data_IF_294558394009
#
_entry.id   IF_294558394009
#
_cell.length_a   1.000
_cell.length_b   1.000
_cell.length_c   1.000
_cell.angle_alpha   90.00
_cell.angle_beta   90.00
_cell.angle_gamma   90.00
#
_symmetry.space_group_name_H-M   'P 1'
#
loop_
_entity.id
_entity.type
_entity.pdbx_description
1 polymer ?
#
# COMPACT_ATOMS: atom_id res chain seq x y z
N UNK A 1 3.84 -18.66 -20.72
CA UNK A 1 3.42 -16.82 -20.33
C UNK A 1 4.49 -16.23 -19.90
N UNK A 2 5.00 -15.29 -20.60
CA UNK A 2 6.29 -14.38 -19.99
C UNK A 2 5.60 -13.46 -19.24
N UNK A 3 6.12 -12.78 -17.87
CA UNK A 3 5.90 -11.83 -17.34
C UNK A 3 6.04 -10.85 -17.94
N UNK A 4 5.28 -9.58 -17.71
CA UNK A 4 5.33 -8.45 -18.06
C UNK A 4 6.19 -7.31 -17.08
N UNK A 5 6.68 -7.04 -17.39
CA UNK A 5 8.06 -6.56 -16.77
C UNK A 5 7.19 -5.00 -16.71
N UNK A 6 6.83 -4.32 -15.29
CA UNK A 6 6.83 -3.19 -15.53
C UNK A 6 7.10 -1.58 -15.02
N UNK A 7 8.15 -2.32 -14.29
CA UNK A 7 9.57 -2.00 -14.19
C UNK A 7 10.68 -2.04 -13.09
N UNK A 8 11.47 -2.00 -12.98
CA UNK A 8 12.58 -1.68 -12.05
C UNK A 8 12.85 -0.96 -10.87
N UNK A 9 13.55 -0.92 -9.86
CA UNK A 9 14.00 -0.24 -8.90
C UNK A 9 13.60 -1.04 -7.13
N UNK A 10 14.00 -0.21 -6.41
CA UNK A 10 13.49 -0.65 -4.75
C UNK A 10 12.07 -1.04 -4.42
N UNK A 11 11.55 -1.92 -3.99
CA UNK A 11 10.30 -1.76 -3.94
C UNK A 11 10.34 -1.19 -2.29
N UNK A 12 9.22 -0.28 -2.55
CA UNK A 12 8.78 0.03 -1.51
C UNK A 12 6.89 0.23 -1.18
N UNK A 13 6.36 1.02 -0.14
CA UNK A 13 5.04 1.20 -0.07
C UNK A 13 4.75 2.94 0.60
N UNK A 14 3.81 3.23 0.70
CA UNK A 14 3.75 4.32 1.37
C UNK A 14 3.13 4.01 2.97
N UNK A 15 3.52 4.42 4.31
CA UNK A 15 3.42 4.38 4.62
C UNK A 15 1.72 4.13 5.66
N UNK A 16 0.33 4.84 5.02
CA UNK A 16 -0.72 5.05 4.43
C UNK A 16 -1.47 3.91 5.24
N UNK A 17 -0.37 2.99 3.49
CA UNK A 17 -1.08 1.60 3.41
C UNK A 17 -1.40 0.77 4.73
N UNK A 18 -0.24 0.79 5.48
CA UNK A 18 -0.37 0.36 7.22
C UNK A 18 -1.25 1.14 7.79
N UNK A 19 -1.66 2.32 7.91
CA UNK A 19 -2.85 3.05 8.63
C UNK A 19 -4.62 2.89 8.45
N UNK A 20 -4.39 2.27 7.07
CA UNK A 20 -5.65 1.69 6.51
C UNK A 20 -6.21 0.19 6.43
N UNK A 21 -5.18 -0.30 6.67
CA UNK A 21 -4.73 -1.94 6.56
C UNK A 21 -5.08 -2.48 5.20
N UNK A 22 -5.10 -1.84 4.44
CA UNK A 22 -5.41 -1.66 3.11
C UNK A 22 -4.29 -2.87 2.41
N UNK A 23 -2.97 -2.20 2.48
CA UNK A 23 -1.78 -2.89 1.98
C UNK A 23 -2.06 -2.80 0.03
N UNK A 24 -2.77 -1.85 -0.10
CA UNK A 24 -3.04 -1.92 -1.62
C UNK A 24 -2.07 -1.97 -2.71
N UNK A 25 -1.42 -1.16 -2.73
CA UNK A 25 -0.32 -0.51 -3.35
C UNK A 25 1.40 -0.48 -3.19
N UNK A 26 1.77 -0.39 -3.91
CA UNK A 26 3.44 -0.30 -4.29
C UNK A 26 3.94 1.11 -5.01
N UNK A 27 5.31 1.07 -4.77
CA UNK A 27 5.92 2.02 -6.10
C UNK A 27 7.15 0.80 -6.21
N UNK A 28 7.90 1.81 -7.06
CA UNK A 28 9.53 1.73 -7.26
C UNK A 28 10.34 2.77 -7.43
N UNK A 29 11.52 2.79 -6.45
CA UNK A 29 12.44 3.70 -6.23
C UNK A 29 13.60 3.58 -7.20
N UNK A 30 14.35 3.92 -8.45
CA UNK A 30 14.64 3.67 -9.25
C UNK A 30 16.27 4.16 -8.53
N UNK A 31 16.36 5.01 -7.48
CA UNK A 31 17.36 5.43 -6.96
C UNK A 31 17.42 4.31 -5.75
N UNK A 32 19.03 4.00 -6.02
CA UNK A 32 19.56 2.73 -5.16
C UNK A 32 19.57 3.22 -3.63
N UNK A 33 19.70 4.70 -3.11
CA UNK A 33 20.50 5.03 -1.77
C UNK A 33 18.63 5.30 -1.20
N UNK A 34 17.49 4.82 -1.94
CA UNK A 34 16.29 5.14 -1.47
C UNK A 34 16.20 6.84 -0.62
N UNK A 35 16.99 7.59 -0.70
CA UNK A 35 17.26 9.04 -0.27
C UNK A 35 16.95 9.88 -1.71
N UNK A 36 17.13 9.90 -3.03
CA UNK A 36 16.54 10.19 -3.79
C UNK A 36 15.02 9.85 -4.66
N UNK A 37 14.08 10.56 -4.90
CA UNK A 37 12.42 10.11 -5.24
C UNK A 37 12.61 10.43 -6.63
N UNK A 38 13.76 9.18 -7.15
CA UNK A 38 13.26 8.87 -8.78
C UNK A 38 12.64 7.81 -9.00
N UNK A 39 11.14 8.03 -8.72
CA UNK A 39 10.20 6.70 -8.62
C UNK A 39 9.71 6.80 -10.06
N UNK A 40 9.25 4.85 -10.34
CA UNK A 40 9.17 4.78 -11.59
C UNK A 40 7.79 4.72 -11.52
N UNK A 41 7.67 5.51 -13.16
CA UNK A 41 6.09 5.37 -13.27
C UNK A 41 5.45 4.38 -14.08
N UNK A 42 4.74 3.95 -13.84
CA UNK A 42 4.00 2.87 -14.34
C UNK A 42 2.54 3.16 -15.76
N UNK A 43 2.59 4.64 -16.13
CA UNK A 43 2.07 4.50 -17.52
C UNK A 43 1.68 3.64 -18.61
N UNK A 44 2.63 2.66 -18.75
CA UNK A 44 2.62 1.56 -19.85
C UNK A 44 1.80 0.31 -19.36
N UNK A 45 1.19 0.14 -18.32
CA UNK A 45 0.65 -1.12 -17.10
C UNK A 45 -0.40 -1.52 -17.81
N UNK A 46 -0.63 -2.40 -17.94
CA UNK A 46 -2.07 -3.02 -18.29
C UNK A 46 -2.87 -3.27 -17.18
N UNK A 47 -3.33 -1.77 -16.81
CA UNK A 47 -4.52 -1.67 -15.81
C UNK A 47 -6.19 -2.40 -16.61
N UNK A 48 -6.43 -2.51 -15.83
CA UNK A 48 -8.08 -3.35 -15.93
C UNK A 48 -7.77 -5.40 -16.13
N UNK A 49 -6.39 -5.32 -16.16
CA UNK A 49 -6.00 -7.35 -16.22
C UNK A 49 -6.13 -7.74 -14.60
N UNK A 50 -6.81 -8.97 -15.32
CA UNK A 50 -6.48 -9.61 -14.39
C UNK A 50 -5.13 -10.98 -14.14
N UNK A 51 -4.19 -10.47 -12.70
CA UNK A 51 -3.26 -11.09 -13.26
C UNK A 51 -2.27 -11.54 -11.45
N UNK A 52 -1.30 -11.79 -11.64
CA UNK A 52 -0.39 -11.63 -9.71
C UNK A 52 0.34 -10.87 -10.05
N UNK A 53 0.87 -10.15 -9.03
CA UNK A 53 1.61 -9.27 -9.24
C UNK A 53 3.09 -9.99 -8.34
N UNK A 54 3.86 -9.86 -8.85
CA UNK A 54 5.51 -10.43 -8.61
C UNK A 54 6.15 -9.21 -8.57
N UNK A 55 7.30 -9.59 -7.31
CA UNK A 55 8.40 -8.74 -7.14
C UNK A 55 9.90 -10.11 -7.41
N UNK A 56 10.26 -9.33 -8.86
CA UNK A 56 11.83 -10.81 -9.04
C UNK A 56 12.82 -9.82 -8.51
N UNK A 57 13.12 -10.61 -7.62
CA UNK A 57 14.63 -10.19 -6.82
C UNK A 57 15.86 -9.94 -7.58
N UNK A 58 16.39 -8.80 -8.43
CA UNK A 58 17.72 -8.58 -9.17
C UNK A 58 18.66 -8.35 -8.34
N UNK A 59 18.39 -7.68 -6.90
CA UNK A 59 20.08 -7.38 -5.77
C UNK A 59 19.38 -7.48 -4.47
N UNK A 60 19.84 -8.47 -3.51
CA UNK A 60 19.51 -8.25 -2.31
C UNK A 60 20.66 -7.14 -1.70
N UNK A 61 19.89 -5.96 -1.09
CA UNK A 61 20.50 -4.56 -0.06
C UNK A 61 20.71 -5.81 1.22
N UNK A 62 22.20 -6.02 1.66
CA UNK A 62 22.02 -6.10 3.16
C UNK A 62 21.33 -5.30 4.10
N UNK A 63 20.21 -5.37 4.44
CA UNK A 63 19.88 -4.62 5.49
C UNK A 63 19.99 -4.74 7.15
N UNK A 64 21.15 -4.37 7.34
CA UNK A 64 21.88 -4.09 8.70
C UNK A 64 21.04 -3.04 9.01
N UNK A 65 19.69 -3.92 10.25
CA UNK A 65 19.23 -2.97 10.70
C UNK A 65 19.98 -3.48 12.50
N UNK A 66 20.30 -2.74 13.17
CA UNK A 66 21.03 -2.83 14.54
C UNK A 66 19.98 -3.58 15.48
N UNK A 67 18.67 -2.98 15.25
CA UNK A 67 17.29 -3.60 16.20
C UNK A 67 17.52 -5.44 15.93
N UNK A 68 17.70 -5.93 14.38
CA UNK A 68 17.45 -7.13 14.20
C UNK A 68 18.67 -8.33 14.75
N UNK A 69 19.95 -7.47 14.66
CA UNK A 69 20.76 -8.60 15.72
C UNK A 69 20.63 -8.74 17.11
N UNK A 70 19.89 -7.88 17.38
CA UNK A 70 19.79 -8.15 19.10
C UNK A 70 18.18 -8.56 19.44
N UNK A 71 17.54 -9.16 18.27
CA UNK A 71 16.51 -10.05 18.53
C UNK A 71 16.51 -11.61 17.55
N UNK A 72 17.62 -11.64 17.63
CA UNK A 72 17.87 -13.14 16.94
C UNK A 72 17.07 -13.27 15.60
N UNK A 73 16.30 -12.54 14.96
CA UNK A 73 15.37 -12.79 13.90
C UNK A 73 16.17 -12.00 12.70
N UNK A 74 16.99 -12.83 11.68
CA UNK A 74 17.69 -12.81 10.65
C UNK A 74 16.30 -12.33 9.88
N UNK A 75 16.17 -11.68 8.77
CA UNK A 75 15.42 -10.99 7.98
C UNK A 75 16.36 -12.60 6.87
N UNK A 76 14.71 -13.48 6.49
CA UNK A 76 15.26 -14.18 5.25
C UNK A 76 15.45 -13.70 4.39
N UNK A 77 16.59 -13.61 4.23
CA UNK A 77 17.32 -12.37 2.70
C UNK A 77 17.01 -13.17 1.46
N UNK A 78 15.97 -12.66 0.25
CA UNK A 78 15.53 -13.65 -0.51
C UNK A 78 16.80 -13.90 -1.72
N UNK A 79 16.13 -14.80 -2.79
CA UNK A 79 18.04 -15.14 -3.22
C UNK A 79 17.35 -14.20 -4.38
N UNK A 80 18.30 -14.04 -5.43
CA UNK A 80 18.52 -13.40 -6.76
C UNK A 80 17.76 -14.32 -7.67
N UNK A 81 17.12 -13.41 -8.20
CA UNK A 81 15.96 -14.27 -9.41
C UNK A 81 14.59 -15.11 -8.30
N UNK A 82 15.00 -15.04 -6.99
CA UNK A 82 13.46 -15.31 -6.33
C UNK A 82 12.39 -14.50 -6.85
N UNK A 83 11.07 -14.70 -6.86
CA UNK A 83 9.88 -14.50 -7.36
C UNK A 83 8.73 -14.25 -5.97
N UNK A 84 8.61 -13.21 -5.79
CA UNK A 84 8.22 -13.06 -4.07
C UNK A 84 6.39 -12.84 -4.70
N UNK A 85 5.49 -13.38 -4.13
CA UNK A 85 4.15 -12.84 -4.81
C UNK A 85 3.72 -11.97 -4.10
N UNK A 86 3.40 -10.50 -4.91
CA UNK A 86 2.76 -9.82 -3.87
C UNK A 86 1.20 -9.59 -3.43
N UNK A 87 0.57 -10.48 -4.63
CA UNK A 87 -1.09 -10.14 -4.86
C UNK A 87 -1.52 -10.39 -5.87
N UNK A 88 -2.73 -11.24 -5.91
CA UNK A 88 -3.78 -11.44 -6.83
C UNK A 88 -4.83 -11.17 -7.47
N UNK A 89 -4.91 -10.53 -8.78
CA UNK A 89 -6.48 -9.53 -8.45
C UNK A 89 -6.21 -8.37 -9.70
N UNK A 90 -7.19 -7.68 -9.83
CA UNK A 90 -6.63 -6.99 -11.34
C UNK A 90 -6.11 -5.44 -10.74
N UNK A 91 -5.42 -5.37 -11.95
CA UNK A 91 -4.29 -4.59 -11.63
C UNK A 91 -4.79 -2.87 -11.59
N UNK A 92 -4.29 -1.88 -11.93
CA UNK A 92 -4.51 -0.76 -11.28
C UNK A 92 -3.31 0.18 -10.84
N UNK A 93 -3.57 1.44 -11.40
CA UNK A 93 -2.32 2.46 -11.09
C UNK A 93 -3.17 3.29 -10.32
N UNK A 94 -2.91 4.01 -9.27
CA UNK A 94 -3.12 5.23 -8.79
C UNK A 94 -2.24 6.50 -8.12
N UNK A 95 -2.44 7.78 -8.19
CA UNK A 95 -1.44 8.48 -7.90
C UNK A 95 -0.96 8.53 -6.58
N UNK A 96 0.23 8.50 -6.30
CA UNK A 96 0.69 8.90 -5.01
C UNK A 96 0.60 10.48 -4.27
N UNK A 97 0.57 10.32 -3.09
CA UNK A 97 0.94 11.68 -2.50
C UNK A 97 1.78 12.32 -3.37
N UNK A 98 3.07 11.89 -3.30
CA UNK A 98 4.29 12.97 -3.51
C UNK A 98 4.55 12.91 -5.10
N UNK A 99 3.45 12.69 -6.21
CA UNK A 99 2.85 13.16 -7.31
C UNK A 99 3.63 12.24 -8.29
N UNK A 100 3.25 10.93 -8.10
CA UNK A 100 4.24 9.88 -8.75
C UNK A 100 2.88 9.25 -9.08
N UNK A 101 3.53 7.44 -9.26
CA UNK A 101 2.59 6.43 -9.61
C UNK A 101 2.54 5.88 -8.49
N UNK A 102 1.48 4.42 -8.52
CA UNK A 102 1.71 3.54 -7.50
C UNK A 102 0.85 2.87 -7.95
N UNK A 103 1.34 1.18 -8.40
CA UNK A 103 0.67 -0.15 -8.60
C UNK A 103 0.00 -0.84 -7.58
N UNK A 104 -1.03 -1.34 -8.18
CA UNK A 104 -1.48 -2.31 -7.14
C UNK A 104 -2.60 -3.34 -7.64
N UNK A 105 -2.87 -4.39 -6.73
CA UNK A 105 -3.62 -5.64 -7.58
C UNK A 105 -5.01 -5.29 -6.39
N UNK A 106 -6.65 -5.23 -7.33
CA UNK A 106 -7.69 -5.38 -6.46
C UNK A 106 -7.79 -7.12 -6.30
N UNK A 107 -7.82 -7.46 -5.09
CA UNK A 107 -8.81 -8.47 -5.13
C UNK A 107 -10.03 -8.51 -5.41
N UNK A 108 -10.15 -9.69 -6.11
CA UNK A 108 -11.41 -10.36 -6.46
C UNK A 108 -12.40 -11.19 -5.80
N UNK A 109 -11.86 -11.63 -4.24
CA UNK A 109 -12.72 -12.64 -3.44
C UNK A 109 -13.36 -11.35 -2.30
N UNK A 110 -13.20 -10.41 -2.40
CA UNK A 110 -14.06 -9.15 -1.54
C UNK A 110 -13.45 -8.78 -0.24
N UNK A 111 -11.80 -8.80 0.05
CA UNK A 111 -11.97 -8.98 1.25
C UNK A 111 -10.95 -7.34 1.04
N UNK A 112 -11.40 -6.22 2.17
CA UNK A 112 -11.05 -4.71 2.24
C UNK A 112 -9.70 -4.72 2.64
N UNK A 113 -9.03 -5.69 2.98
CA UNK A 113 -7.88 -5.21 4.03
C UNK A 113 -6.62 -6.55 3.37
N UNK A 114 -5.37 -6.12 3.62
CA UNK A 114 -4.60 -7.08 2.84
C UNK A 114 -4.22 -7.16 1.50
N UNK A 115 -4.54 -6.41 0.50
CA UNK A 115 -4.66 -6.68 -0.73
C UNK A 115 -3.09 -7.21 -1.39
N UNK A 116 -2.43 -7.06 -1.44
CA UNK A 116 -0.92 -7.28 -1.38
C UNK A 116 -0.63 -8.26 -0.09
N UNK A 117 0.24 -8.98 0.34
CA UNK A 117 1.60 -9.24 1.34
C UNK A 117 2.09 -8.83 1.54
N UNK A 118 1.50 -8.35 3.04
CA UNK A 118 2.47 -6.95 4.12
C UNK A 118 3.87 -8.07 4.25
N UNK A 119 3.86 -9.31 4.27
CA UNK A 119 5.45 -10.11 4.82
C UNK A 119 5.83 -9.76 3.48
N UNK A 120 5.77 -9.95 2.29
CA UNK A 120 6.37 -9.34 1.21
C UNK A 120 6.97 -8.78 0.48
N UNK A 121 6.66 -7.69 1.58
CA UNK A 121 6.89 -6.14 1.42
C UNK A 121 7.90 -5.86 2.50
N UNK A 122 8.15 -6.48 3.32
CA UNK A 122 9.48 -6.24 4.24
C UNK A 122 11.25 -6.08 3.53
N UNK A 123 11.02 -6.66 2.17
CA UNK A 123 12.57 -6.74 1.53
C UNK A 123 12.20 -5.68 1.29
N UNK A 124 13.74 -4.78 1.59
CA UNK A 124 14.58 -4.34 1.47
C UNK A 124 15.30 -4.81 0.60
N UNK A 125 14.88 -4.78 -1.02
CA UNK A 125 15.97 -5.20 -2.04
C UNK A 125 15.37 -4.74 -3.23
N UNK A 126 16.38 -4.59 -4.45
CA UNK A 126 16.29 -4.30 -5.76
C UNK A 126 15.29 -5.51 -6.21
N UNK A 127 14.12 -4.84 -6.79
CA UNK A 127 13.03 -5.85 -7.62
C UNK A 127 12.92 -4.96 -8.89
N UNK A 128 12.76 -6.45 -10.00
CA UNK A 128 12.00 -6.01 -11.06
C UNK A 128 10.41 -6.19 -10.61
N UNK A 129 9.70 -5.21 -10.24
CA UNK A 129 7.72 -5.61 -10.31
C UNK A 129 7.38 -6.19 -11.97
N UNK A 130 6.64 -6.81 -11.81
CA UNK A 130 6.23 -7.80 -12.57
C UNK A 130 5.06 -8.05 -12.71
N UNK A 131 4.02 -8.21 -13.57
CA UNK A 131 2.73 -8.56 -13.80
C UNK A 131 2.75 -10.37 -14.19
N UNK A 132 2.22 -11.36 -13.69
CA UNK A 132 1.49 -12.53 -14.68
C UNK A 132 0.45 -12.21 -14.70
N UNK A 133 -0.37 -11.87 -16.03
CA UNK A 133 -1.26 -11.90 -16.30
C UNK A 133 -2.02 -13.54 -16.77
N UNK A 134 -3.08 -13.89 -16.35
CA UNK A 134 -3.79 -14.35 -16.59
C UNK A 134 -4.32 -14.40 -17.72
N UNK A 135 -4.35 -15.91 -18.95
CA UNK A 135 -4.99 -15.56 -20.04
C UNK A 135 -6.47 -15.05 -19.64
N UNK A 136 -6.64 -13.52 -20.49
CA UNK A 136 -8.22 -13.95 -20.36
C UNK A 136 -8.91 -15.55 -20.53
N UNK A 137 -9.48 -15.53 -20.09
CA UNK A 137 -10.66 -16.85 -20.41
C UNK A 137 -11.78 -15.25 -20.71
N UNK A 138 -12.21 -15.20 -22.28
CA UNK A 138 -13.14 -15.11 -22.65
C UNK A 138 -14.28 -16.37 -22.26
N UNK A 139 -14.84 -16.32 -21.26
CA UNK A 139 -16.10 -17.29 -20.53
C UNK A 139 -16.86 -16.14 -20.94
N UNK A 140 -17.47 -16.83 -22.07
CA UNK A 140 -18.79 -16.03 -22.44
C UNK A 140 -19.82 -15.75 -21.01
N UNK A 141 -20.24 -14.86 -21.83
CA UNK A 141 -21.77 -14.49 -20.77
C UNK A 141 -22.80 -15.75 -21.42
N UNK A 142 -23.27 -15.96 -20.04
CA UNK A 142 -24.65 -16.89 -20.47
C UNK A 142 -25.29 -15.85 -20.38
N UNK A 143 -26.36 -15.62 -21.49
CA UNK A 143 -27.31 -14.67 -21.16
C UNK A 143 -28.03 -14.50 -19.56
N UNK A 144 -28.71 -13.43 -19.31
CA UNK A 144 -29.81 -12.76 -18.83
C UNK A 144 -30.72 -13.82 -18.66
N UNK A 145 -31.42 -14.47 -17.99
CA UNK A 145 -32.69 -14.98 -18.13
C UNK A 145 -33.71 -13.62 -18.15
N UNK A 146 -34.38 -13.55 -19.27
CA UNK A 146 -35.43 -13.05 -19.32
C UNK A 146 -36.00 -12.26 -18.07
N UNK A 147 -36.55 -11.17 -17.68
CA UNK A 147 -37.53 -10.23 -16.68
C UNK A 147 -39.03 -10.97 -16.82
N UNK A 148 -38.95 -11.77 -15.36
CA UNK A 148 -40.33 -12.02 -15.17
C UNK A 148 -40.81 -10.56 -14.50
N UNK A 149 -41.96 -10.23 -15.02
CA UNK A 149 -42.95 -8.92 -14.30
C UNK A 149 -43.46 -9.34 -13.01
N UNK A 150 -43.10 -9.47 -11.65
CA UNK A 150 -43.78 -9.23 -10.49
C UNK A 150 -45.06 -8.18 -10.62
N UNK A 151 -46.08 -9.05 -9.42
CA UNK A 151 -47.51 -8.35 -9.66
C UNK A 151 -47.16 -6.97 -8.69
N UNK A 152 -47.68 -5.59 -8.81
CA UNK A 152 -48.08 -5.04 -8.17
C UNK A 152 -48.34 -5.11 -6.88
N UNK A 153 -47.85 -4.70 -6.00
CA UNK A 153 -48.45 -4.86 -4.53
C UNK A 153 -48.52 -3.62 -3.88
N UNK A 154 -49.65 -2.83 -3.34
CA UNK A 154 -50.05 -2.03 -2.37
C UNK A 154 -48.62 -0.98 -1.78
N UNK A 155 -49.09 0.02 -2.03
CA UNK A 155 -48.61 1.31 -0.94
C UNK A 155 -48.77 0.70 0.55
N UNK A 156 -47.66 1.09 1.29
CA UNK A 156 -47.71 2.02 2.79
C UNK A 156 -46.87 2.79 3.33
N UNK A 157 -47.52 3.95 4.03
CA UNK A 157 -46.95 5.24 4.22
C UNK A 157 -45.47 5.27 4.58
N UNK A 158 -44.83 6.51 4.42
CA UNK A 158 -43.53 6.93 5.38
C UNK A 158 -43.44 7.17 6.42
N UNK A 159 -42.79 6.57 7.15
CA UNK A 159 -42.36 6.42 8.77
C UNK A 159 -41.70 7.80 8.50
N UNK A 160 -41.91 9.10 9.23
CA UNK A 160 -40.70 9.54 9.97
C UNK A 160 -39.12 9.38 10.27
N UNK A 161 -38.38 10.29 9.64
CA UNK A 161 -37.16 9.77 10.27
C UNK A 161 -36.84 10.98 11.85
N UNK A 162 -37.10 9.22 12.68
CA UNK A 162 -36.27 9.86 14.18
C UNK A 162 -34.93 10.39 14.25
N UNK A 163 -34.93 11.87 14.89
CA UNK A 163 -33.44 12.40 14.93
C UNK A 163 -32.95 11.52 15.77
N UNK A 164 -31.26 11.47 15.28
CA UNK A 164 -30.59 11.05 15.90
C UNK A 164 -30.27 11.76 17.46
N UNK A 165 -29.55 10.81 18.21
CA UNK A 165 -29.25 10.93 19.91
C UNK A 165 -27.88 11.68 20.07
N UNK A 166 -28.53 12.99 20.76
CA UNK A 166 -27.21 14.44 20.92
C UNK A 166 -25.61 13.50 21.22
N UNK A 167 -24.99 13.75 20.65
CA UNK A 167 -23.44 13.48 21.10
C UNK A 167 -22.86 14.59 21.78
N UNK A 168 -22.42 13.39 23.13
CA UNK A 168 -21.31 14.49 24.18
C UNK A 168 -20.60 14.80 23.58
N UNK A 169 -20.64 16.53 24.17
CA UNK A 169 -19.68 17.87 23.26
C UNK A 169 -18.31 17.00 24.04
N UNK A 170 -17.06 17.07 23.30
CA UNK A 170 -16.19 17.17 23.20
C UNK A 170 -15.68 18.31 23.85
N UNK A 171 -14.82 17.74 25.41
CA UNK A 171 -13.95 19.22 25.65
C UNK A 171 -12.98 19.50 25.22
N UNK A 172 -13.17 20.93 25.02
CA UNK A 172 -12.01 22.12 24.19
C UNK A 172 -10.73 21.90 24.92
N UNK A 173 -9.79 21.89 24.10
CA UNK A 173 -8.31 21.90 24.50
C UNK A 173 -8.10 23.04 25.35
N UNK A 174 -7.31 22.65 26.36
CA UNK A 174 -6.82 23.46 27.13
C UNK A 174 -5.98 24.49 26.29
N UNK A 175 -5.76 26.00 26.89
CA UNK A 175 -4.71 26.79 25.94
C UNK A 175 -3.29 26.68 26.95
N UNK A 176 -2.45 26.90 26.07
CA UNK A 176 -1.48 27.32 26.10
C UNK A 176 -0.59 27.32 27.43
N UNK A 177 0.16 27.10 28.66
CA UNK A 177 0.49 28.23 29.02
C UNK A 177 2.10 28.14 28.72
N UNK A 178 2.36 28.79 27.98
CA UNK A 178 4.10 29.44 28.31
C UNK A 178 4.60 29.67 29.33
N UNK A 179 6.00 29.16 29.54
CA UNK A 179 6.81 29.68 30.40
C UNK A 179 8.30 29.69 29.81
N UNK A 180 8.90 31.21 29.26
CA UNK A 180 10.03 31.49 29.29
C UNK A 180 10.75 31.60 30.66
N UNK A 181 11.95 32.01 30.95
CA UNK A 181 13.13 32.94 31.44
C UNK A 181 12.91 31.42 32.75
N UNK A 182 14.60 31.64 32.78
CA UNK A 182 15.72 33.06 32.76
C UNK A 182 17.17 32.14 32.22
N UNK A 183 17.67 33.29 32.18
CA UNK A 183 19.54 33.65 32.09
C UNK A 183 20.22 33.11 33.12
N UNK A 184 21.36 32.47 33.09
CA UNK A 184 22.51 32.81 32.71
C UNK A 184 22.84 33.04 34.37
N UNK A 185 24.41 33.38 34.32
CA UNK A 185 26.21 32.64 33.96
C UNK A 185 26.97 31.64 35.25
N UNK A 186 27.27 30.77 34.84
CA UNK A 186 29.10 31.34 34.75
C UNK A 186 30.39 30.82 34.71
N UNK A 187 31.16 31.44 33.60
CA UNK A 187 32.41 30.97 33.44
C UNK A 187 33.23 30.76 34.64
N UNK A 188 34.68 31.04 34.59
CA UNK A 188 35.65 30.13 33.45
C UNK A 188 36.56 29.11 34.10
N UNK A 189 37.55 28.77 33.00
CA UNK A 189 39.22 28.88 33.32
C UNK A 189 39.95 28.04 33.83
N UNK A 190 40.57 26.88 33.34
CA UNK A 190 42.31 26.86 33.63
C UNK A 190 42.58 25.91 32.59
N UNK A 191 43.73 26.55 32.13
CA UNK A 191 44.89 25.35 31.62
C UNK A 191 45.90 25.64 32.79
N UNK A 192 47.28 24.86 32.46
CA UNK A 192 47.91 25.05 31.80
C UNK A 192 48.00 23.41 30.59
#
# INVERSE_FOLDING_TARGET
MDPIVLGTGSLTWHADERRIDRYGTVHLNRDADGFTRDLVRFDDAPVGTRGQLVAIVLAVRPAFHAGDLVRGAAPSDPAVGEEIPLGTGTLFVEPSQDGNTEIGVRPDDGRSEDWLDPTALTAESYVAAATRLAPRQHNGAPASPAARPLPSSRRSPPTDPQPPPAQPACPAPARSASRRTRHQPSRPLHAP
#
